data_IF_474482177206
#
_entry.id   IF_474482177206
#
_cell.length_a   1.000
_cell.length_b   1.000
_cell.length_c   1.000
_cell.angle_alpha   90.00
_cell.angle_beta   90.00
_cell.angle_gamma   90.00
#
_symmetry.space_group_name_H-M   'P 1'
#
loop_
_entity.id
_entity.type
_entity.pdbx_description
1 polymer ?
#
# COMPACT_ATOMS: atom_id res chain seq x y z
N UNK A 1 15.47 -8.27 17.36
CA UNK A 1 15.37 -6.56 17.27
C UNK A 1 13.64 -6.51 16.98
N UNK A 2 13.10 -5.62 18.07
CA UNK A 2 11.48 -5.30 18.11
C UNK A 2 11.52 -5.08 16.48
N UNK A 3 10.28 -5.36 15.68
CA UNK A 3 10.03 -3.83 14.41
C UNK A 3 9.06 -3.68 15.58
N UNK A 4 9.12 -2.32 15.65
CA UNK A 4 8.54 -0.98 16.40
C UNK A 4 7.23 -1.15 14.91
N UNK A 5 6.45 -1.72 15.48
CA UNK A 5 5.31 -1.41 14.46
C UNK A 5 4.79 0.55 13.99
N UNK A 6 5.17 1.19 13.09
CA UNK A 6 5.10 2.74 12.92
C UNK A 6 3.70 2.58 11.82
N UNK A 7 3.34 3.77 12.79
CA UNK A 7 1.52 3.89 12.08
C UNK A 7 2.03 5.17 11.47
N UNK A 8 1.18 5.58 10.29
CA UNK A 8 1.24 6.59 9.69
C UNK A 8 -0.34 7.51 10.25
N UNK A 9 -0.38 8.51 10.54
CA UNK A 9 -1.56 8.93 10.29
C UNK A 9 -1.32 10.14 9.62
N UNK A 10 -2.40 10.26 8.65
CA UNK A 10 -2.64 11.72 7.49
C UNK A 10 -3.45 11.84 7.89
N UNK A 11 -3.42 13.75 7.40
CA UNK A 11 -4.03 14.76 7.89
C UNK A 11 -3.72 15.99 6.32
N UNK A 12 -4.63 16.36 6.32
CA UNK A 12 -5.21 17.28 5.29
C UNK A 12 -4.64 18.67 5.42
N UNK A 13 -3.43 18.84 4.77
CA UNK A 13 -2.59 20.01 4.99
C UNK A 13 -3.05 21.22 3.86
N UNK A 14 -3.36 22.76 4.53
CA UNK A 14 -4.11 23.28 3.35
C UNK A 14 -2.62 24.97 3.72
N UNK A 15 -2.14 24.84 2.55
CA UNK A 15 -1.35 25.75 2.44
C UNK A 15 -1.74 27.27 1.52
N UNK A 16 -1.36 28.11 1.72
CA UNK A 16 -1.96 29.23 0.42
C UNK A 16 -0.99 28.94 -0.56
N UNK A 17 -1.35 29.88 -1.94
CA UNK A 17 -0.33 30.08 -2.76
C UNK A 17 1.05 30.18 -2.88
N UNK A 18 1.51 31.15 -1.78
CA UNK A 18 3.05 31.06 -1.65
C UNK A 18 3.54 29.78 -0.94
N UNK A 19 2.48 29.41 -0.26
CA UNK A 19 3.09 28.00 0.45
C UNK A 19 3.59 27.23 -0.37
N UNK A 20 2.09 27.04 -1.10
CA UNK A 20 1.99 25.81 -2.12
C UNK A 20 3.36 25.45 -3.09
N UNK A 21 3.61 27.03 -3.64
CA UNK A 21 5.10 27.38 -4.40
C UNK A 21 5.91 26.49 -4.07
N UNK A 22 6.76 27.35 -2.58
CA UNK A 22 7.73 26.43 -1.94
C UNK A 22 7.63 25.07 -1.36
N UNK A 23 6.65 24.44 -1.05
CA UNK A 23 6.66 23.08 -0.84
C UNK A 23 6.77 22.44 -2.50
N UNK A 24 5.95 23.28 -3.46
CA UNK A 24 6.30 21.98 -4.99
C UNK A 24 7.66 22.17 -5.41
N UNK A 25 8.65 23.50 -4.95
CA UNK A 25 9.94 23.37 -4.97
C UNK A 25 10.81 22.09 -3.87
N UNK A 26 10.36 22.20 -2.83
CA UNK A 26 10.92 21.27 -2.17
C UNK A 26 10.92 19.21 -2.66
N UNK A 27 9.16 19.32 -3.03
CA UNK A 27 9.17 18.04 -3.94
C UNK A 27 10.22 18.25 -5.51
N UNK A 28 10.17 19.30 -6.11
CA UNK A 28 11.08 19.00 -6.88
C UNK A 28 12.91 18.89 -6.28
N UNK A 29 12.85 19.65 -5.56
CA UNK A 29 14.81 19.13 -4.94
C UNK A 29 14.74 18.02 -4.43
N UNK A 30 13.90 17.11 -3.67
CA UNK A 30 13.99 16.12 -3.06
C UNK A 30 13.81 15.13 -4.16
N UNK A 31 12.92 14.83 -5.33
CA UNK A 31 13.27 14.13 -6.39
C UNK A 31 14.66 14.23 -7.01
N UNK A 32 15.58 15.51 -7.60
CA UNK A 32 16.42 16.00 -8.10
C UNK A 32 17.64 14.99 -7.46
N UNK A 33 17.28 15.11 -5.96
CA UNK A 33 18.82 14.15 -4.93
C UNK A 33 18.22 13.01 -4.82
N UNK A 34 17.20 12.80 -5.02
CA UNK A 34 16.77 11.30 -4.77
C UNK A 34 17.76 10.39 -6.27
N UNK A 35 16.95 11.29 -7.39
CA UNK A 35 17.64 10.78 -8.74
C UNK A 35 18.99 10.80 -8.92
N UNK A 36 20.02 11.93 -8.21
CA UNK A 36 21.23 12.02 -8.48
C UNK A 36 21.99 11.26 -7.35
N UNK A 37 21.15 10.78 -6.48
CA UNK A 37 22.05 9.71 -5.58
C UNK A 37 21.69 8.09 -6.25
N UNK A 38 20.70 8.07 -6.72
CA UNK A 38 20.37 6.70 -7.64
C UNK A 38 21.32 6.44 -8.78
N UNK A 39 21.71 7.51 -9.35
CA UNK A 39 22.61 7.70 -10.66
C UNK A 39 24.51 7.30 -9.99
N UNK A 40 23.99 8.08 -8.95
CA UNK A 40 25.86 7.90 -8.26
C UNK A 40 26.13 6.21 -8.22
N UNK A 41 25.40 5.41 -7.39
CA UNK A 41 25.15 4.36 -7.00
C UNK A 41 24.71 3.23 -8.22
N UNK A 42 24.39 3.65 -9.17
CA UNK A 42 24.54 2.98 -10.68
C UNK A 42 25.76 3.13 -11.41
N UNK A 43 26.49 4.32 -11.30
CA UNK A 43 27.52 4.52 -12.23
C UNK A 43 28.73 4.08 -11.60
N UNK A 44 28.60 3.32 -10.09
CA UNK A 44 29.89 2.34 -10.13
C UNK A 44 29.99 1.09 -10.82
N UNK A 45 30.94 0.89 -11.02
CA UNK A 45 30.83 -0.68 -12.12
C UNK A 45 31.36 -1.45 -11.21
N UNK A 46 31.45 -2.54 -11.60
CA UNK A 46 31.38 -3.55 -10.71
C UNK A 46 33.66 -3.86 -10.24
N UNK A 47 34.23 -3.33 -11.09
CA UNK A 47 35.51 -3.35 -10.41
C UNK A 47 36.08 -2.23 -9.54
N UNK A 48 34.99 -0.98 -9.56
CA UNK A 48 35.49 -0.15 -8.63
C UNK A 48 34.52 -0.69 -7.10
N UNK A 49 33.43 -1.54 -7.10
CA UNK A 49 33.02 -2.60 -6.24
C UNK A 49 33.94 -3.20 -5.38
N UNK A 50 34.60 -4.33 -6.51
CA UNK A 50 35.54 -4.49 -5.71
C UNK A 50 36.54 -4.54 -5.44
N UNK A 51 37.19 -3.34 -6.02
CA UNK A 51 38.03 -2.45 -5.46
C UNK A 51 37.77 -1.24 -3.83
N UNK A 52 36.63 -1.71 -3.50
CA UNK A 52 35.82 -0.98 -2.24
C UNK A 52 35.33 -0.03 -2.33
N UNK A 53 35.10 0.35 -3.37
CA UNK A 53 34.49 1.88 -3.59
C UNK A 53 33.09 1.44 -3.30
N UNK A 54 32.82 2.10 -2.12
CA UNK A 54 31.52 2.17 -1.41
C UNK A 54 30.64 3.64 -2.38
N UNK A 55 29.31 4.07 -2.52
CA UNK A 55 28.47 5.20 -2.10
C UNK A 55 27.25 4.88 -1.45
N UNK A 56 27.39 5.51 -0.21
CA UNK A 56 26.47 4.97 0.83
C UNK A 56 25.72 6.90 1.14
N UNK A 57 24.57 6.62 2.01
CA UNK A 57 24.51 7.93 2.80
C UNK A 57 25.31 8.99 2.95
N UNK A 58 26.56 8.93 4.23
CA UNK A 58 27.49 9.68 4.23
C UNK A 58 28.04 10.19 2.97
N UNK A 59 28.70 9.52 1.89
CA UNK A 59 29.00 10.41 0.93
C UNK A 59 28.67 11.26 0.33
N UNK A 60 27.36 10.51 0.11
CA UNK A 60 26.18 11.33 -0.80
C UNK A 60 26.02 12.46 -0.30
N UNK A 61 26.01 12.71 1.65
CA UNK A 61 25.24 13.92 1.75
C UNK A 61 26.84 14.60 1.76
N UNK A 62 28.12 14.15 1.59
CA UNK A 62 29.05 14.79 1.31
C UNK A 62 28.60 16.03 0.23
N UNK A 63 28.65 15.18 -1.10
CA UNK A 63 28.99 15.68 -2.18
C UNK A 63 27.40 16.64 -2.22
N UNK A 64 26.59 16.12 -1.87
CA UNK A 64 25.13 17.14 -1.93
C UNK A 64 25.61 18.46 -1.20
N UNK A 65 26.71 18.40 -0.23
CA UNK A 65 27.12 19.59 0.55
C UNK A 65 27.48 20.73 -0.97
N UNK A 66 28.35 19.85 -1.65
CA UNK A 66 29.46 20.52 -2.68
C UNK A 66 28.52 21.00 -3.58
N UNK A 67 27.46 20.19 -3.92
CA UNK A 67 26.40 20.09 -5.53
C UNK A 67 25.44 21.66 -4.98
N UNK A 68 25.16 21.62 -3.61
CA UNK A 68 24.31 23.01 -2.88
C UNK A 68 25.19 24.04 -2.93
N UNK A 69 26.32 24.07 -3.17
CA UNK A 69 27.52 25.61 -3.25
C UNK A 69 26.96 25.70 -5.18
N UNK A 70 27.52 24.91 -5.50
CA UNK A 70 27.20 25.11 -6.64
C UNK A 70 26.00 25.42 -8.16
N UNK A 71 24.61 24.76 -7.34
CA UNK A 71 23.37 25.16 -7.75
C UNK A 71 22.88 25.82 -6.61
N UNK A 72 22.37 27.35 -6.91
CA UNK A 72 21.64 28.29 -6.44
C UNK A 72 20.65 27.90 -5.59
N UNK A 73 19.65 27.09 -7.04
CA UNK A 73 18.36 26.81 -6.19
C UNK A 73 18.10 25.64 -5.72
N UNK A 74 19.31 24.57 -5.62
CA UNK A 74 19.25 23.58 -4.50
C UNK A 74 20.25 23.95 -3.52
N UNK A 75 20.99 25.02 -3.01
CA UNK A 75 21.35 25.87 -1.90
C UNK A 75 20.22 26.35 -1.36
N UNK A 76 19.60 27.27 -1.67
CA UNK A 76 18.57 27.79 -1.45
C UNK A 76 17.14 27.04 -0.69
N UNK A 77 17.14 25.69 -1.37
CA UNK A 77 16.03 24.88 -0.38
C UNK A 77 17.22 24.26 1.05
N UNK A 78 15.95 23.84 1.74
CA UNK A 78 15.99 23.00 3.00
C UNK A 78 17.21 21.55 3.35
N UNK A 79 18.35 21.40 3.36
CA UNK A 79 19.49 20.33 3.32
C UNK A 79 18.86 19.38 4.35
N UNK A 80 18.09 19.88 4.96
CA UNK A 80 16.90 18.48 6.38
C UNK A 80 15.83 18.00 4.58
N UNK A 81 15.77 18.18 4.26
CA UNK A 81 14.49 17.57 2.90
C UNK A 81 15.51 17.04 2.07
N UNK A 82 16.37 17.65 1.42
CA UNK A 82 17.64 17.08 0.66
C UNK A 82 18.12 15.42 1.02
N UNK A 83 18.37 15.93 2.25
CA UNK A 83 19.33 14.41 2.73
C UNK A 83 18.33 13.76 3.24
N UNK A 84 17.07 14.14 3.68
CA UNK A 84 15.76 13.19 3.61
C UNK A 84 15.55 12.28 2.38
N UNK A 85 15.56 12.69 1.40
CA UNK A 85 15.80 12.20 -0.09
C UNK A 85 16.50 11.25 -0.10
N UNK A 86 17.84 11.10 0.02
CA UNK A 86 19.04 10.44 0.08
C UNK A 86 18.83 9.17 0.98
N UNK A 87 18.34 9.49 2.48
CA UNK A 87 17.92 8.81 3.32
C UNK A 87 16.72 7.56 2.86
N UNK A 88 15.90 8.13 2.30
CA UNK A 88 14.59 7.47 1.27
C UNK A 88 15.28 6.66 0.10
N UNK A 89 16.08 6.78 -0.29
CA UNK A 89 16.98 6.22 -1.63
C UNK A 89 17.69 5.08 -0.66
N UNK A 90 18.33 4.88 0.20
CA UNK A 90 18.98 4.05 1.30
C UNK A 90 18.27 3.16 1.56
N UNK A 91 16.95 3.37 2.57
CA UNK A 91 15.81 2.90 2.52
C UNK A 91 15.23 1.89 1.57
N UNK A 92 15.08 2.18 0.17
CA UNK A 92 14.87 1.99 -1.33
C UNK A 92 15.93 0.28 -1.26
N UNK A 93 16.95 0.98 -1.29
CA UNK A 93 18.07 -0.37 -1.69
C UNK A 93 18.08 -1.08 -0.19
N UNK A 94 17.76 -0.99 0.92
CA UNK A 94 17.49 -2.31 2.09
C UNK A 94 16.77 -2.74 1.88
N UNK A 95 15.51 -2.15 1.50
CA UNK A 95 14.23 -2.98 0.83
C UNK A 95 14.13 -4.28 -0.05
N UNK A 96 15.01 -3.47 -1.10
CA UNK A 96 15.48 -4.46 -2.09
C UNK A 96 16.47 -5.51 -2.14
N UNK A 97 17.60 -5.12 -1.31
CA UNK A 97 18.50 -6.34 -0.62
C UNK A 97 17.51 -7.44 -0.05
N UNK A 98 16.74 -7.29 0.96
CA UNK A 98 15.84 -7.70 2.18
C UNK A 98 14.80 -8.28 0.99
N UNK A 99 14.58 -8.27 -0.13
CA UNK A 99 13.73 -8.93 -0.99
C UNK A 99 12.34 -8.30 -0.85
N UNK A 100 12.23 -7.07 0.38
CA UNK A 100 11.03 -6.96 -0.12
C UNK A 100 10.31 -5.48 -1.21
N UNK A 101 11.16 -5.39 -1.64
CA UNK A 101 10.98 -4.56 -2.59
C UNK A 101 11.71 -4.57 -4.21
N UNK A 102 10.90 -4.18 -5.47
CA UNK A 102 12.17 -4.40 -6.51
C UNK A 102 13.04 -3.17 -6.81
N UNK A 103 13.87 -3.14 -7.50
CA UNK A 103 15.28 -2.53 -7.26
C UNK A 103 14.60 -0.88 -7.72
N UNK A 104 15.66 0.11 -7.15
CA UNK A 104 15.08 1.51 -7.33
C UNK A 104 15.20 2.21 -8.49
N UNK A 105 14.18 2.85 -9.27
CA UNK A 105 13.81 3.47 -10.11
C UNK A 105 13.95 5.08 -10.27
N UNK A 106 14.51 5.97 -10.90
CA UNK A 106 14.24 7.23 -10.96
C UNK A 106 12.87 7.60 -10.78
N UNK A 107 12.72 8.72 -10.40
CA UNK A 107 10.92 9.03 -9.57
C UNK A 107 11.44 10.35 -10.86
N UNK A 108 10.05 10.31 -11.44
CA UNK A 108 9.03 11.20 -12.67
C UNK A 108 8.28 12.33 -11.71
N UNK A 109 8.41 13.18 -12.70
CA UNK A 109 7.25 14.78 -11.97
C UNK A 109 6.04 14.01 -12.72
N UNK A 110 5.04 13.66 -12.10
CA UNK A 110 3.81 13.91 -12.58
C UNK A 110 2.97 15.03 -12.46
N UNK A 111 1.94 15.31 -13.39
CA UNK A 111 1.31 16.45 -13.23
C UNK A 111 0.67 16.59 -11.89
N UNK A 112 -0.03 15.31 -11.77
CA UNK A 112 -1.07 15.83 -10.67
C UNK A 112 -0.73 14.42 -9.27
N UNK A 113 0.72 14.36 -9.37
CA UNK A 113 1.49 13.80 -8.29
C UNK A 113 2.83 14.49 -8.25
N UNK A 114 3.37 15.26 -7.60
CA UNK A 114 4.45 16.03 -7.13
C UNK A 114 5.42 14.92 -6.52
N UNK A 115 5.06 14.16 -5.89
CA UNK A 115 5.58 13.36 -4.84
C UNK A 115 5.69 13.59 -3.76
N UNK A 116 6.61 13.90 -2.91
CA UNK A 116 6.79 14.33 -1.48
C UNK A 116 8.16 14.43 -0.80
N UNK A 117 8.48 15.00 0.22
CA UNK A 117 9.37 14.66 1.19
C UNK A 117 8.90 14.69 2.76
N UNK A 118 10.06 14.47 3.14
CA UNK A 118 10.27 14.08 5.31
C UNK A 118 11.03 15.06 5.71
N UNK A 119 10.27 15.40 6.97
CA UNK A 119 10.52 16.30 7.68
C UNK A 119 10.67 15.57 8.90
N UNK A 120 12.10 15.74 9.42
CA UNK A 120 12.66 14.79 10.83
C UNK A 120 12.32 15.59 11.85
N UNK A 121 13.04 17.08 11.96
CA UNK A 121 12.84 17.99 13.54
C UNK A 121 11.26 18.50 13.48
N UNK A 122 10.35 17.20 13.67
CA UNK A 122 9.11 17.92 13.72
C UNK A 122 8.28 18.72 14.72
N UNK A 123 7.77 20.06 14.51
CA UNK A 123 7.63 20.80 14.67
C UNK A 123 6.34 21.46 15.09
N UNK A 124 5.04 21.00 15.93
CA UNK A 124 3.63 21.08 15.61
C UNK A 124 3.47 22.05 16.66
N UNK A 125 1.71 22.63 16.48
CA UNK A 125 1.00 24.16 17.30
C UNK A 125 -0.22 23.57 17.04
N UNK A 126 -0.81 23.45 18.32
CA UNK A 126 -2.58 23.15 18.38
C UNK A 126 -2.82 24.72 18.18
N UNK A 127 -3.95 24.78 17.32
CA UNK A 127 -4.65 26.18 16.41
C UNK A 127 -5.94 26.27 17.58
N UNK A 128 -6.36 25.12 17.88
CA UNK A 128 -7.89 24.59 18.58
C UNK A 128 -8.15 23.29 18.21
N UNK A 129 -9.73 22.68 18.58
CA UNK A 129 -10.33 21.74 18.38
C UNK A 129 -9.99 20.64 17.23
N UNK A 130 -9.97 21.53 15.83
CA UNK A 130 -9.56 21.03 14.55
C UNK A 130 -8.94 21.05 14.13
N UNK A 131 -7.90 22.00 14.47
CA UNK A 131 -6.48 22.61 13.68
C UNK A 131 -6.02 22.86 14.19
N UNK A 132 -4.67 22.30 13.23
CA UNK A 132 -3.15 22.49 14.26
C UNK A 132 -2.31 23.05 13.33
N UNK A 133 -0.82 23.31 13.29
CA UNK A 133 -0.02 23.47 11.95
C UNK A 133 1.41 22.81 12.42
N UNK A 134 2.09 23.03 11.00
CA UNK A 134 3.34 21.88 11.23
C UNK A 134 4.46 22.88 10.53
N UNK A 135 5.63 22.86 11.24
CA UNK A 135 6.78 23.89 10.73
C UNK A 135 7.25 22.98 9.99
N UNK A 136 7.85 23.55 8.54
CA UNK A 136 8.02 23.07 7.63
C UNK A 136 9.39 24.33 6.90
N UNK A 137 10.69 23.42 7.26
CA UNK A 137 12.00 24.15 6.75
C UNK A 137 11.77 24.77 5.85
N UNK A 138 12.37 26.47 5.96
CA UNK A 138 12.57 27.57 4.98
C UNK A 138 10.91 28.02 4.58
N UNK A 139 9.44 27.00 5.26
CA UNK A 139 8.35 27.72 4.51
C UNK A 139 7.92 28.18 6.16
N UNK A 140 7.98 28.23 7.53
CA UNK A 140 7.21 28.39 8.61
C UNK A 140 6.31 27.24 8.88
N UNK A 141 5.12 27.69 8.97
CA UNK A 141 3.97 27.15 9.90
C UNK A 141 2.87 27.04 8.53
N UNK A 142 2.14 25.63 8.31
CA UNK A 142 1.26 25.55 7.65
C UNK A 142 0.22 24.90 8.24
N UNK A 143 -0.99 25.19 7.99
CA UNK A 143 -2.32 24.47 8.81
C UNK A 143 -2.80 22.92 8.06
N UNK A 144 -2.41 22.14 9.28
CA UNK A 144 -3.94 21.77 8.53
C UNK A 144 -5.20 21.18 9.46
N UNK A 145 -5.98 20.25 8.96
CA UNK A 145 -7.38 19.69 10.03
C UNK A 145 -6.54 18.52 10.64
N UNK A 146 -7.13 18.55 11.83
CA UNK A 146 -7.05 17.60 12.40
C UNK A 146 -8.14 15.98 12.34
N UNK A 147 -8.00 15.17 12.22
CA UNK A 147 -8.80 14.22 12.27
C UNK A 147 -8.46 12.87 13.01
N UNK A 148 -7.66 12.94 14.29
CA UNK A 148 -7.34 12.32 15.24
C UNK A 148 -7.00 12.85 16.34
N UNK A 149 -6.90 12.54 17.59
CA UNK A 149 -6.62 12.88 18.68
C UNK A 149 -5.30 13.85 18.73
N UNK A 150 -5.22 14.90 19.68
CA UNK A 150 -3.97 15.64 19.85
C UNK A 150 -2.70 15.10 19.85
N UNK A 151 -2.96 14.15 21.18
CA UNK A 151 -1.79 13.36 21.68
C UNK A 151 -1.19 12.45 20.64
N UNK A 152 -2.03 11.78 19.86
CA UNK A 152 -1.62 10.84 18.53
C UNK A 152 -0.30 11.80 17.93
N UNK A 153 -0.33 13.43 16.88
CA UNK A 153 0.70 13.61 16.57
C UNK A 153 1.41 14.36 17.34
N UNK A 154 1.43 14.89 18.75
CA UNK A 154 2.02 14.72 19.26
C UNK A 154 3.63 13.94 19.64
N UNK A 155 3.42 12.59 19.62
CA UNK A 155 4.00 11.34 19.84
C UNK A 155 4.83 10.91 18.24
N UNK A 156 4.22 11.92 17.04
CA UNK A 156 5.09 11.74 16.31
C UNK A 156 6.99 12.33 16.06
N UNK A 157 7.17 11.81 15.37
CA UNK A 157 8.71 11.42 15.43
C UNK A 157 9.47 12.20 14.18
N UNK A 158 8.67 11.99 13.04
CA UNK A 158 8.88 12.83 11.58
C UNK A 158 7.03 12.68 10.99
N UNK A 159 7.17 13.53 9.62
CA UNK A 159 6.19 13.42 9.31
C UNK A 159 6.57 13.19 7.74
N UNK A 160 6.11 13.40 6.29
CA UNK A 160 6.13 13.14 5.32
C UNK A 160 4.81 13.75 4.56
N UNK A 161 5.48 15.07 4.27
CA UNK A 161 4.24 16.03 3.03
C UNK A 161 4.43 15.22 1.84
N UNK A 162 2.95 15.64 1.15
CA UNK A 162 2.98 14.76 -0.36
C UNK A 162 1.75 15.57 -0.92
N UNK A 163 1.81 15.86 -1.71
CA UNK A 163 1.27 16.34 -3.30
C UNK A 163 0.33 15.02 -3.81
N UNK A 164 -0.67 15.04 -4.16
CA UNK A 164 -1.60 14.00 -4.75
C UNK A 164 -2.87 14.60 -5.15
N UNK A 165 -3.42 14.51 -6.55
CA UNK A 165 -4.07 15.28 -6.96
C UNK A 165 -4.46 17.04 -6.78
N UNK A 166 -3.62 17.77 -6.97
CA UNK A 166 -3.94 19.15 -6.24
C UNK A 166 -3.69 19.23 -4.63
N UNK A 167 -3.33 18.03 -3.88
CA UNK A 167 -3.85 18.37 -2.30
C UNK A 167 -2.96 18.09 -2.11
N UNK A 168 -2.56 19.04 -1.15
CA UNK A 168 -1.38 18.78 0.26
C UNK A 168 -1.48 17.65 1.89
N UNK A 169 -1.12 16.92 1.97
CA UNK A 169 -1.17 16.28 3.01
C UNK A 169 -0.03 15.49 3.99
N UNK A 170 -0.18 15.91 4.92
CA UNK A 170 0.87 15.53 6.22
C UNK A 170 0.83 14.40 6.59
N UNK A 171 1.70 13.57 6.50
CA UNK A 171 1.45 11.91 6.94
C UNK A 171 2.50 11.87 8.38
N UNK A 172 1.88 11.88 9.75
CA UNK A 172 3.06 11.80 10.45
C UNK A 172 3.67 10.51 11.39
N UNK A 173 4.27 10.31 11.24
CA UNK A 173 5.11 8.54 11.87
C UNK A 173 4.78 8.43 13.11
N UNK A 174 3.79 8.19 13.56
CA UNK A 174 3.27 7.56 15.64
C UNK A 174 3.59 6.47 15.76
N UNK A 175 4.01 6.34 16.90
CA UNK A 175 3.91 4.84 17.39
C UNK A 175 2.94 4.07 17.38
N UNK A 176 2.63 2.58 17.19
CA UNK A 176 1.58 2.19 17.32
C UNK A 176 0.76 2.14 18.33
N UNK A 177 -0.91 2.31 17.99
CA UNK A 177 -1.63 2.51 19.08
C UNK A 177 -2.29 1.22 19.51
N UNK A 178 -2.61 0.86 21.20
CA UNK A 178 -2.42 -0.06 21.60
C UNK A 178 -3.97 -0.85 20.78
N UNK A 179 -3.99 -1.55 20.29
CA UNK A 179 -5.23 -2.54 19.46
C UNK A 179 -6.85 -2.53 20.70
N UNK A 180 -8.00 -1.89 20.28
CA UNK A 180 -8.97 -1.72 20.96
C UNK A 180 -9.97 -2.95 20.47
N UNK A 181 -9.37 -4.19 21.02
CA UNK A 181 -9.90 -5.44 20.97
C UNK A 181 -11.41 -5.20 22.23
N UNK A 182 -12.04 -4.81 21.81
CA UNK A 182 -13.48 -5.09 23.24
C UNK A 182 -14.37 -5.81 22.34
N UNK A 183 -14.08 -6.55 21.31
CA UNK A 183 -15.06 -7.67 20.81
C UNK A 183 -14.71 -8.60 21.68
N UNK A 184 -15.38 -9.62 21.04
CA UNK A 184 -14.89 -11.62 21.78
C UNK A 184 -15.18 -12.11 20.48
N UNK A 185 -14.27 -13.75 20.70
CA UNK A 185 -14.45 -14.57 20.05
C UNK A 185 -13.72 -14.14 18.56
N UNK A 186 -13.69 -15.50 17.82
CA UNK A 186 -12.90 -15.96 16.85
C UNK A 186 -13.99 -15.72 15.44
N UNK A 187 -13.37 -14.93 14.35
CA UNK A 187 -14.33 -14.38 13.22
C UNK A 187 -13.41 -15.26 11.96
N UNK A 188 -14.16 -15.93 11.06
CA UNK A 188 -13.28 -16.00 10.25
C UNK A 188 -14.05 -15.10 8.64
N UNK A 189 -13.14 -14.66 7.67
CA UNK A 189 -13.67 -13.87 6.90
C UNK A 189 -13.02 -14.55 5.55
N UNK A 190 -14.30 -14.86 4.33
CA UNK A 190 -13.95 -15.20 3.20
C UNK A 190 -14.02 -13.79 2.19
N UNK A 191 -12.79 -13.39 1.60
CA UNK A 191 -13.03 -12.39 0.59
C UNK A 191 -13.25 -12.71 -0.67
N UNK A 192 -14.19 -12.05 -1.43
CA UNK A 192 -14.89 -12.31 -2.63
C UNK A 192 -14.67 -11.31 -3.45
N UNK A 193 -15.39 -11.22 -4.94
CA UNK A 193 -15.71 -10.56 -5.51
C UNK A 193 -16.85 -9.90 -5.55
N UNK A 194 -17.89 -10.79 -5.71
CA UNK A 194 -18.96 -10.17 -5.60
C UNK A 194 -19.72 -9.87 -4.10
N UNK A 195 -19.34 -10.60 -2.93
CA UNK A 195 -19.41 -10.46 -1.87
C UNK A 195 -17.91 -9.90 -1.31
N UNK A 196 -17.75 -8.83 -1.08
CA UNK A 196 -16.63 -8.70 -0.63
C UNK A 196 -16.20 -8.90 0.69
N UNK A 197 -16.77 -9.01 1.41
CA UNK A 197 -16.49 -9.87 2.86
C UNK A 197 -17.60 -10.76 3.29
N UNK A 198 -17.46 -11.85 3.62
CA UNK A 198 -18.68 -13.31 3.59
C UNK A 198 -18.09 -13.53 5.60
N UNK A 199 -18.63 -12.91 6.92
CA UNK A 199 -18.01 -13.67 7.75
C UNK A 199 -18.62 -15.01 8.40
N UNK A 200 -18.03 -15.87 8.89
CA UNK A 200 -18.49 -17.12 9.51
C UNK A 200 -19.55 -16.95 9.79
N UNK A 201 -20.31 -16.03 10.79
CA UNK A 201 -21.20 -15.81 11.02
C UNK A 201 -22.58 -15.17 10.25
N UNK A 202 -22.37 -15.62 9.37
CA UNK A 202 -23.10 -14.94 7.58
C UNK A 202 -23.26 -13.70 7.58
N UNK A 203 -22.81 -12.65 8.48
CA UNK A 203 -22.43 -11.60 7.70
C UNK A 203 -22.23 -11.06 6.46
N UNK A 204 -22.53 -10.01 5.77
CA UNK A 204 -22.04 -9.51 3.92
C UNK A 204 -21.83 -8.42 4.53
N UNK A 205 -20.52 -8.30 3.74
CA UNK A 205 -19.88 -6.61 3.79
C UNK A 205 -19.91 -6.10 2.13
N UNK A 206 -20.20 -5.71 1.54
CA UNK A 206 -20.19 -5.04 0.00
C UNK A 206 -19.38 -3.79 0.06
N UNK A 207 -18.14 -4.17 -0.88
CA UNK A 207 -17.61 -2.37 -1.28
C UNK A 207 -18.09 -1.35 -1.77
N UNK A 208 -17.90 -0.66 -1.89
CA UNK A 208 -18.97 0.66 -2.69
C UNK A 208 -18.49 0.39 -4.26
N UNK A 209 -19.08 -0.06 -5.18
CA UNK A 209 -18.70 -0.39 -6.73
C UNK A 209 -18.89 1.24 -7.23
N UNK A 210 -18.83 2.42 -6.70
CA UNK A 210 -18.46 3.53 -7.16
C UNK A 210 -19.60 3.71 -8.61
N UNK A 211 -20.59 3.08 -9.19
CA UNK A 211 -21.10 3.27 -10.39
C UNK A 211 -20.79 4.96 -11.01
N UNK A 212 -21.61 5.47 -10.12
CA UNK A 212 -21.86 6.84 -10.56
C UNK A 212 -20.48 7.34 -10.74
N UNK A 213 -19.38 7.11 -10.42
CA UNK A 213 -17.97 8.04 -10.31
C UNK A 213 -17.49 7.39 -11.54
N UNK A 214 -17.60 5.70 -11.61
CA UNK A 214 -17.28 5.10 -12.53
C UNK A 214 -17.71 5.62 -14.34
N UNK A 215 -19.30 5.91 -14.28
CA UNK A 215 -20.05 6.22 -15.40
C UNK A 215 -19.75 7.77 -15.85
N UNK A 216 -19.22 8.31 -14.85
CA UNK A 216 -18.67 9.73 -15.16
C UNK A 216 -17.05 9.63 -15.24
N UNK A 217 -16.41 8.85 -15.39
CA UNK A 217 -15.04 8.37 -15.66
C UNK A 217 -15.16 8.22 -16.87
N UNK A 218 -15.71 6.87 -17.15
CA UNK A 218 -15.93 6.78 -18.96
C UNK A 218 -16.30 8.09 -19.80
N UNK A 219 -17.00 8.65 -19.06
CA UNK A 219 -17.64 9.56 -20.43
C UNK A 219 -16.58 10.67 -20.56
N UNK A 220 -15.63 10.97 -19.40
CA UNK A 220 -14.78 11.64 -19.34
C UNK A 220 -13.75 11.10 -20.21
N UNK A 221 -13.28 9.62 -20.19
CA UNK A 221 -12.36 9.28 -21.49
C UNK A 221 -12.90 9.60 -22.76
N UNK A 222 -13.85 9.53 -22.94
CA UNK A 222 -13.88 9.40 -24.35
C UNK A 222 -14.23 11.07 -24.52
N UNK A 223 -14.26 11.62 -24.08
CA UNK A 223 -14.08 13.23 -24.25
C UNK A 223 -12.89 13.38 -24.49
N UNK A 224 -11.71 12.59 -23.68
CA UNK A 224 -10.16 12.94 -23.67
C UNK A 224 -9.70 12.30 -24.96
N UNK A 225 -10.33 11.27 -25.36
CA UNK A 225 -9.44 10.41 -26.73
C UNK A 225 -9.84 11.62 -27.91
N UNK A 226 -10.93 12.64 -27.84
CA UNK A 226 -11.54 13.14 -28.62
C UNK A 226 -10.46 14.98 -28.92
N UNK A 227 -9.49 14.58 -27.60
CA UNK A 227 -8.43 16.23 -27.44
C UNK A 227 -7.11 15.75 -27.64
N UNK A 228 -6.54 16.98 -28.41
CA UNK A 228 -4.99 17.32 -29.23
C UNK A 228 -4.02 16.95 -27.98
N UNK A 229 -3.14 16.06 -27.51
CA UNK A 229 -1.92 16.12 -26.60
C UNK A 229 -1.46 17.33 -26.39
N UNK A 230 -1.37 17.51 -25.17
CA UNK A 230 -0.79 18.69 -24.30
C UNK A 230 -1.78 19.60 -24.40
N UNK A 231 -2.50 19.75 -24.97
CA UNK A 231 -3.69 20.93 -24.57
C UNK A 231 -4.28 21.63 -23.70
N UNK A 232 -4.48 22.64 -23.39
CA UNK A 232 -4.68 23.38 -21.89
C UNK A 232 -6.28 22.55 -22.06
N UNK A 233 -7.58 22.19 -23.09
CA UNK A 233 -8.30 21.71 -22.54
C UNK A 233 -8.36 19.76 -21.82
N UNK A 234 -7.47 19.34 -23.04
CA UNK A 234 -6.85 18.27 -22.16
C UNK A 234 -6.68 18.36 -20.56
N UNK A 235 -5.88 18.67 -20.28
CA UNK A 235 -5.22 19.20 -19.16
C UNK A 235 -6.40 19.37 -17.99
N UNK A 236 -7.37 20.28 -18.19
CA UNK A 236 -8.71 20.23 -17.78
C UNK A 236 -9.41 18.19 -17.63
N UNK A 237 -9.42 17.88 -18.60
CA UNK A 237 -10.17 17.05 -18.65
C UNK A 237 -9.70 15.87 -17.47
N UNK A 238 -8.15 15.73 -17.50
CA UNK A 238 -7.45 14.59 -16.73
C UNK A 238 -7.76 15.03 -15.17
N UNK A 239 -7.75 16.53 -15.19
CA UNK A 239 -7.74 17.04 -13.75
C UNK A 239 -9.17 16.40 -13.13
N UNK A 240 -9.93 16.51 -13.96
CA UNK A 240 -11.66 16.08 -13.50
C UNK A 240 -11.94 14.40 -13.79
N UNK A 241 -10.75 13.87 -14.55
CA UNK A 241 -10.93 12.26 -13.75
C UNK A 241 -10.06 12.14 -12.92
N UNK A 242 -8.81 12.54 -12.46
CA UNK A 242 -8.60 12.58 -11.21
C UNK A 242 -9.41 12.69 -9.86
N UNK A 243 -9.91 13.55 -10.27
CA UNK A 243 -10.94 14.19 -9.21
C UNK A 243 -11.88 13.10 -8.99
N UNK A 244 -12.50 12.77 -9.95
CA UNK A 244 -13.62 11.40 -10.00
C UNK A 244 -12.67 9.65 -9.02
N UNK A 245 -11.71 9.58 -9.74
CA UNK A 245 -10.89 8.56 -9.10
C UNK A 245 -11.02 8.46 -7.68
N UNK A 246 -10.78 10.08 -7.48
CA UNK A 246 -10.15 10.32 -5.75
C UNK A 246 -11.78 10.20 -5.00
N UNK A 247 -12.85 10.88 -5.52
CA UNK A 247 -13.77 10.63 -4.95
C UNK A 247 -14.80 9.20 -4.73
N UNK A 248 -14.21 8.39 -6.12
CA UNK A 248 -14.47 6.80 -5.52
C UNK A 248 -13.55 6.05 -4.33
N UNK A 249 -12.33 6.36 -4.67
CA UNK A 249 -10.87 6.12 -3.91
C UNK A 249 -11.60 6.78 -2.05
N UNK A 250 -11.93 7.51 -2.06
CA UNK A 250 -12.19 8.45 -0.48
C UNK A 250 -13.85 7.55 -0.13
N UNK A 251 -14.91 6.80 -1.03
CA UNK A 251 -16.01 6.07 -0.92
C UNK A 251 -15.54 4.25 -0.76
N UNK A 252 -13.81 3.75 -0.74
CA UNK A 252 -13.71 2.93 -0.23
C UNK A 252 -13.33 3.46 0.95
N UNK A 253 -12.19 4.42 0.91
CA UNK A 253 -11.97 4.49 2.68
C UNK A 253 -12.75 4.69 3.57
N UNK A 254 -13.77 5.12 3.33
CA UNK A 254 -14.75 5.46 4.56
C UNK A 254 -15.50 4.17 4.68
N UNK A 255 -15.63 3.25 3.66
CA UNK A 255 -16.37 2.09 4.00
C UNK A 255 -15.11 0.92 4.83
N UNK A 256 -14.34 0.78 4.50
CA UNK A 256 -12.85 0.05 4.56
C UNK A 256 -13.02 0.65 5.95
N UNK A 257 -12.63 1.30 6.67
CA UNK A 257 -12.72 2.47 8.00
C UNK A 257 -14.24 2.09 8.81
N UNK A 258 -14.76 1.76 7.96
CA UNK A 258 -16.05 1.52 9.02
C UNK A 258 -16.89 0.18 9.24
N UNK A 259 -16.29 -0.32 8.36
CA UNK A 259 -16.35 -2.18 8.26
C UNK A 259 -15.22 -2.55 9.20
N UNK A 260 -14.10 -2.12 8.96
CA UNK A 260 -13.04 -2.69 10.27
C UNK A 260 -13.14 -1.85 10.76
N UNK A 261 -13.48 -1.17 12.16
CA UNK A 261 -14.12 -0.58 13.12
C UNK A 261 -14.88 -1.56 13.92
N UNK A 262 -16.15 -1.58 12.94
CA UNK A 262 -17.16 -2.81 13.19
C UNK A 262 -16.87 -3.89 13.96
N UNK A 263 -15.81 -4.65 12.59
CA UNK A 263 -15.43 -5.92 12.90
C UNK A 263 -14.07 -5.71 14.16
N UNK A 264 -13.52 -5.11 14.36
CA UNK A 264 -12.41 -5.18 15.41
C UNK A 264 -13.50 -4.92 16.86
N UNK A 265 -14.60 -4.18 16.98
CA UNK A 265 -15.61 -3.87 18.24
C UNK A 265 -16.23 -5.32 18.57
N UNK A 266 -16.58 -5.79 17.24
CA UNK A 266 -17.21 -7.15 17.72
C UNK A 266 -16.60 -8.42 17.84
N UNK A 267 -15.64 -8.85 17.51
CA UNK A 267 -14.76 -9.99 16.89
C UNK A 267 -13.00 -8.85 17.99
N UNK A 268 -12.75 -10.14 18.51
CA UNK A 268 -11.45 -9.87 19.23
C UNK A 268 -10.28 -10.47 18.10
N UNK A 269 -10.54 -11.79 17.24
CA UNK A 269 -9.59 -11.91 16.40
C UNK A 269 -10.51 -11.90 15.45
N UNK A 270 -9.64 -11.93 13.83
CA UNK A 270 -10.27 -12.11 12.68
C UNK A 270 -9.51 -12.73 11.67
N UNK A 271 -9.94 -13.68 11.47
CA UNK A 271 -8.90 -14.71 10.82
C UNK A 271 -9.00 -14.66 9.22
N UNK A 272 -8.21 -14.28 8.22
CA UNK A 272 -8.14 -14.19 6.80
C UNK A 272 -6.95 -14.97 6.21
N UNK A 273 -7.16 -15.32 4.90
CA UNK A 273 -6.32 -16.13 4.09
C UNK A 273 -5.16 -14.97 3.49
N UNK A 274 -3.96 -16.29 3.60
CA UNK A 274 -2.63 -15.35 3.20
C UNK A 274 -2.92 -15.10 1.45
N UNK A 275 -3.70 -14.35 1.01
CA UNK A 275 -3.51 -13.85 -0.39
C UNK A 275 -2.72 -12.96 -1.13
N UNK A 276 -1.83 -13.98 -1.84
CA UNK A 276 -0.89 -13.19 -2.95
C UNK A 276 -1.71 -12.17 -3.63
N UNK A 277 -2.75 -11.07 -3.25
CA UNK A 277 -2.97 -10.51 -4.15
C UNK A 277 -2.10 -9.56 -5.44
N UNK A 278 -1.10 -8.95 -5.00
CA UNK A 278 0.09 -8.91 -6.05
C UNK A 278 0.29 -9.90 -7.24
N UNK A 279 0.51 -11.39 -7.08
CA UNK A 279 0.52 -12.65 -7.86
C UNK A 279 -0.59 -12.99 -8.43
N UNK A 280 -1.94 -12.22 -8.16
CA UNK A 280 -3.16 -12.72 -8.77
C UNK A 280 -3.79 -11.96 -9.39
N UNK A 281 -3.23 -10.71 -9.23
CA UNK A 281 -3.05 -9.69 -10.06
C UNK A 281 -2.15 -9.41 -11.38
N UNK A 282 -1.48 -10.49 -11.53
CA UNK A 282 -0.15 -10.20 -12.46
C UNK A 282 -0.48 -10.20 -13.93
N UNK A 283 -0.08 -9.58 -14.71
CA UNK A 283 -0.37 -9.77 -15.91
C UNK A 283 -0.50 -10.92 -16.95
N UNK A 284 -1.38 -11.45 -17.56
CA UNK A 284 -0.80 -12.23 -18.84
C UNK A 284 0.28 -12.31 -19.23
N UNK A 285 1.12 -13.38 -19.55
CA UNK A 285 2.45 -13.13 -20.11
C UNK A 285 1.95 -13.13 -21.38
N UNK A 286 2.51 -12.73 -22.82
CA UNK A 286 1.89 -12.64 -24.41
C UNK A 286 2.47 -13.95 -24.59
N UNK A 287 1.65 -14.91 -25.08
CA UNK A 287 1.94 -16.35 -25.85
C UNK A 287 2.13 -15.62 -27.25
N UNK A 288 3.24 -16.25 -28.11
CA UNK A 288 3.19 -16.69 -29.53
C UNK A 288 3.03 -17.85 -30.70
N UNK A 289 2.88 -18.19 -31.63
CA UNK A 289 2.67 -19.18 -32.23
C UNK A 289 3.93 -19.54 -32.61
N UNK A 290 4.34 -20.67 -32.91
CA UNK A 290 5.53 -21.10 -33.48
C UNK A 290 6.32 -20.48 -34.80
N UNK A 291 5.17 -19.41 -35.34
CA UNK A 291 6.21 -18.51 -36.43
C UNK A 291 6.55 -17.01 -35.97
N UNK A 292 6.08 -17.00 -34.42
CA UNK A 292 6.32 -15.78 -33.59
C UNK A 292 5.00 -14.90 -34.17
N UNK A 293 4.21 -14.63 -33.96
CA UNK A 293 2.86 -13.99 -34.54
C UNK A 293 2.52 -14.33 -32.91
N UNK A 294 1.86 -13.26 -32.53
CA UNK A 294 1.33 -13.21 -30.99
C UNK A 294 -0.78 -13.41 -31.18
N UNK A 295 -0.65 -14.57 -30.83
CA UNK A 295 -2.04 -15.18 -29.73
C UNK A 295 -2.93 -14.36 -29.05
N UNK A 296 -4.39 -14.84 -29.27
CA UNK A 296 -4.58 -14.25 -28.03
C UNK A 296 -4.94 -15.20 -26.55
N UNK A 297 -4.30 -14.69 -25.95
CA UNK A 297 -4.06 -15.37 -24.69
C UNK A 297 -5.27 -15.42 -23.07
N UNK A 298 -5.97 -14.43 -23.23
CA UNK A 298 -7.10 -14.62 -22.57
C UNK A 298 -7.33 -13.13 -21.60
N UNK A 299 -5.92 -12.28 -22.41
CA UNK A 299 -5.57 -11.16 -21.43
C UNK A 299 -6.99 -10.07 -21.20
N UNK A 300 -8.13 -9.67 -22.01
CA UNK A 300 -9.10 -9.41 -21.69
C UNK A 300 -9.90 -9.95 -20.10
N UNK A 301 -10.15 -11.38 -20.65
CA UNK A 301 -10.75 -11.64 -19.48
C UNK A 301 -9.54 -11.07 -18.04
N UNK A 302 -8.81 -11.86 -18.12
CA UNK A 302 -7.91 -11.48 -16.99
C UNK A 302 -7.82 -9.73 -16.42
N UNK A 303 -7.57 -9.00 -17.39
CA UNK A 303 -7.98 -7.28 -17.05
C UNK A 303 -9.14 -7.09 -16.16
N UNK A 304 -9.90 -7.96 -16.42
CA UNK A 304 -11.78 -7.85 -16.25
C UNK A 304 -11.15 -8.01 -14.45
N UNK A 305 -10.96 -9.52 -14.31
CA UNK A 305 -11.14 -10.02 -13.08
C UNK A 305 -9.62 -9.48 -12.38
N UNK A 306 -7.91 -9.02 -12.57
CA UNK A 306 -7.78 -8.12 -11.77
C UNK A 306 -8.18 -6.85 -12.11
N UNK A 307 -9.68 -5.94 -12.54
CA UNK A 307 -9.65 -4.58 -12.38
C UNK A 307 -10.90 -5.13 -10.94
N UNK A 308 -12.00 -6.16 -11.23
CA UNK A 308 -12.60 -6.37 -9.94
C UNK A 308 -11.93 -7.01 -8.56
N UNK A 309 -10.92 -7.29 -8.81
CA UNK A 309 -9.84 -7.87 -7.62
C UNK A 309 -9.47 -6.51 -7.00
N UNK A 310 -8.85 -6.08 -7.61
CA UNK A 310 -8.49 -4.31 -7.20
C UNK A 310 -9.05 -3.49 -6.53
N UNK A 311 -10.75 -3.46 -6.87
CA UNK A 311 -11.65 -2.59 -7.00
C UNK A 311 -12.62 -3.03 -5.64
N UNK A 312 -12.13 -4.60 -5.36
CA UNK A 312 -12.60 -4.68 -4.11
C UNK A 312 -12.01 -4.57 -2.48
N UNK A 313 -10.78 -3.74 -2.61
CA UNK A 313 -10.18 -3.53 -1.61
C UNK A 313 -9.45 -4.16 -0.35
N UNK A 314 -9.22 -5.27 -1.07
CA UNK A 314 -8.78 -6.65 0.10
C UNK A 314 -7.70 -6.22 1.13
N UNK A 315 -6.58 -5.92 0.61
CA UNK A 315 -5.55 -4.97 0.40
C UNK A 315 -5.39 -4.32 1.67
N UNK A 316 -6.74 -2.94 1.55
CA UNK A 316 -6.80 -2.57 2.28
C UNK A 316 -7.61 -2.83 3.53
N UNK A 317 -8.86 -4.10 3.53
CA UNK A 317 -9.02 -4.55 4.65
C UNK A 317 -7.96 -5.08 5.71
N UNK A 318 -7.43 -6.03 4.91
CA UNK A 318 -6.18 -6.68 5.80
C UNK A 318 -5.48 -6.09 6.80
N UNK A 319 -4.81 -4.96 5.82
CA UNK A 319 -3.89 -3.68 6.66
C UNK A 319 -4.88 -3.10 7.88
N UNK A 320 -6.34 -2.45 7.43
CA UNK A 320 -7.01 -1.51 8.59
C UNK A 320 -7.58 -2.45 9.81
N UNK A 321 -7.51 -3.63 9.64
CA UNK A 321 -7.82 -4.77 10.50
C UNK A 321 -6.70 -4.91 11.42
N UNK A 322 -5.25 -5.15 10.69
CA UNK A 322 -4.21 -5.58 11.55
C UNK A 322 -4.11 -4.56 12.47
N UNK A 323 -3.78 -3.15 11.71
CA UNK A 323 -3.99 -1.71 12.67
C UNK A 323 -5.01 -2.08 13.67
N UNK A 324 -6.57 -2.56 13.31
CA UNK A 324 -7.25 -2.19 14.59
C UNK A 324 -7.83 -3.61 15.97
N UNK A 325 -7.41 -4.65 15.15
CA UNK A 325 -7.51 -6.34 16.15
C UNK A 325 -6.21 -7.28 15.65
N UNK A 326 -6.66 -8.05 16.61
CA UNK A 326 -6.04 -9.52 16.24
C UNK A 326 -6.43 -9.87 15.09
N UNK A 327 -4.98 -10.14 13.90
CA UNK A 327 -5.65 -10.86 12.54
C UNK A 327 -4.35 -12.08 12.92
N UNK A 328 -5.55 -13.27 12.16
CA UNK A 328 -4.21 -14.46 11.97
C UNK A 328 -5.42 -14.71 10.52
N UNK A 329 -3.66 -15.31 9.54
CA UNK A 329 -3.71 -15.37 8.54
C UNK A 329 -3.17 -16.99 8.46
N UNK A 330 -4.59 -17.30 7.66
CA UNK A 330 -4.52 -19.05 7.39
C UNK A 330 -3.93 -19.33 6.19
N UNK A 331 -3.33 -20.42 5.67
CA UNK A 331 -3.32 -21.03 4.09
C UNK A 331 -4.69 -20.73 3.49
N UNK A 332 -4.43 -20.25 1.94
CA UNK A 332 -5.81 -20.21 1.18
C UNK A 332 -5.91 -21.48 0.38
N UNK A 333 -5.25 -22.84 0.46
CA UNK A 333 -5.70 -24.24 0.10
C UNK A 333 -6.57 -24.61 0.95
N UNK A 334 -7.51 -25.16 -0.51
CA UNK A 334 -8.76 -26.12 -0.17
C UNK A 334 -10.51 -25.36 0.86
N UNK A 335 -9.73 -23.91 1.24
CA UNK A 335 -10.93 -23.09 2.01
C UNK A 335 -12.21 -23.87 1.40
N UNK A 336 -12.48 -23.44 -0.29
CA UNK A 336 -13.23 -23.18 -0.72
C UNK A 336 -14.16 -25.02 -0.91
N UNK A 337 -13.78 -25.55 -1.19
CA UNK A 337 -13.12 -26.77 -1.54
C UNK A 337 -13.76 -27.92 0.27
N UNK A 338 -13.63 -27.34 0.96
CA UNK A 338 -13.64 -28.50 2.34
C UNK A 338 -15.10 -27.82 2.92
N UNK A 339 -15.60 -29.19 3.31
CA UNK A 339 -17.01 -29.03 4.30
C UNK A 339 -16.54 -28.63 5.24
N UNK A 340 -17.55 -27.61 5.75
CA UNK A 340 -17.45 -26.72 7.47
C UNK A 340 -17.83 -27.59 8.07
N UNK A 341 -18.67 -28.62 7.92
CA UNK A 341 -19.02 -29.69 8.91
C UNK A 341 -18.27 -30.77 9.56
N UNK A 342 -18.01 -31.54 8.13
CA UNK A 342 -17.30 -33.44 7.96
C UNK A 342 -15.90 -33.09 7.62
N UNK A 343 -15.61 -32.13 7.31
CA UNK A 343 -14.24 -31.71 6.76
C UNK A 343 -13.55 -32.38 5.61
N UNK A 344 -14.26 -33.23 4.92
CA UNK A 344 -14.38 -33.92 3.28
C UNK A 344 -14.04 -32.95 2.49
N UNK A 345 -12.75 -33.02 1.94
CA UNK A 345 -11.89 -31.86 0.71
C UNK A 345 -12.81 -32.51 -0.68
N UNK A 346 -12.69 -32.41 -1.32
CA UNK A 346 -13.23 -32.31 -2.85
C UNK A 346 -13.51 -31.14 -3.78
N UNK A 347 -13.59 -31.04 -5.32
CA UNK A 347 -13.48 -30.33 -6.12
C UNK A 347 -15.01 -29.88 -6.03
N UNK A 348 -15.80 -30.96 -5.91
CA UNK A 348 -16.68 -31.67 -7.11
C UNK A 348 -18.24 -30.68 -5.85
N UNK A 349 -17.22 -30.77 -4.19
CA UNK A 349 -18.44 -30.41 -3.44
C UNK A 349 -19.26 -28.58 -3.39
N UNK A 350 -18.28 -27.72 -4.16
CA UNK A 350 -18.40 -26.54 -5.02
C UNK A 350 -18.66 -26.89 -6.70
N UNK A 351 -19.33 -27.19 -7.37
CA UNK A 351 -19.66 -27.25 -8.63
C UNK A 351 -20.37 -25.94 -8.98
N UNK A 352 -20.88 -25.12 -8.43
CA UNK A 352 -21.51 -23.72 -8.33
C UNK A 352 -21.22 -22.59 -7.86
N UNK A 353 -20.64 -21.50 -8.20
CA UNK A 353 -20.11 -20.41 -7.39
C UNK A 353 -20.87 -20.16 -5.87
N UNK A 354 -21.75 -20.29 -6.15
CA UNK A 354 -22.68 -19.61 -5.09
C UNK A 354 -23.23 -20.61 -4.05
N UNK A 355 -22.94 -22.15 -4.43
CA UNK A 355 -23.58 -23.07 -3.45
C UNK A 355 -22.55 -23.91 -3.11
N UNK A 356 -22.33 -24.58 -1.99
CA UNK A 356 -21.78 -25.68 -1.80
C UNK A 356 -22.31 -26.73 -1.36
N UNK A 357 -21.94 -27.90 -1.99
CA UNK A 357 -22.93 -29.46 -1.12
C UNK A 357 -21.83 -30.48 -1.06
N UNK A 358 -21.68 -30.53 -0.32
CA UNK A 358 -20.99 -31.85 0.71
C UNK A 358 -21.25 -32.97 -0.03
N UNK A 359 -20.24 -34.16 -0.49
CA UNK A 359 -20.98 -35.13 -1.55
C UNK A 359 -20.83 -36.58 -0.36
N UNK A 360 -19.96 -36.54 0.60
CA UNK A 360 -20.32 -37.43 2.03
C UNK A 360 -21.38 -36.90 3.00
N UNK A 361 -21.43 -36.26 3.61
CA UNK A 361 -22.45 -35.75 4.55
C UNK A 361 -23.78 -34.73 3.91
N UNK A 362 -23.97 -34.59 2.83
CA UNK A 362 -24.84 -33.90 1.91
C UNK A 362 -25.36 -32.41 2.41
N UNK A 363 -24.19 -31.79 3.53
CA UNK A 363 -24.54 -30.18 3.66
C UNK A 363 -24.41 -29.51 2.72
N UNK A 364 -25.41 -28.64 2.63
CA UNK A 364 -25.36 -28.02 1.71
C UNK A 364 -25.72 -26.18 2.43
N UNK A 365 -24.71 -24.95 2.03
CA UNK A 365 -25.14 -23.98 2.20
C UNK A 365 -24.23 -23.05 0.85
N UNK A 366 -24.59 -21.89 1.35
CA UNK A 366 -23.73 -20.95 0.70
C UNK A 366 -22.00 -20.97 0.80
N UNK A 367 -21.22 -21.50 -0.27
CA UNK A 367 -20.27 -21.38 -0.93
C UNK A 367 -19.39 -20.17 -0.24
N UNK A 368 -19.43 -19.16 -0.33
CA UNK A 368 -18.63 -18.25 0.75
C UNK A 368 -18.85 -18.49 2.32
N UNK A 369 -19.86 -18.32 2.89
CA UNK A 369 -20.26 -18.70 4.16
C UNK A 369 -19.49 -19.97 4.76
N UNK A 370 -19.65 -21.45 3.87
CA UNK A 370 -18.81 -22.47 4.44
C UNK A 370 -16.83 -22.01 4.37
N UNK A 371 -16.59 -21.27 3.23
CA UNK A 371 -15.50 -21.03 2.78
C UNK A 371 -14.92 -20.51 4.36
N UNK A 372 -15.90 -18.93 4.98
CA UNK A 372 -15.84 -18.35 6.01
C UNK A 372 -15.71 -19.20 7.09
N UNK A 373 -16.01 -20.02 7.13
CA UNK A 373 -16.49 -21.17 8.49
C UNK A 373 -15.16 -21.91 8.26
N UNK A 374 -14.62 -22.35 7.34
CA UNK A 374 -13.17 -23.07 7.53
C UNK A 374 -12.31 -21.85 7.32
N UNK A 375 -12.00 -20.86 7.34
CA UNK A 375 -11.00 -20.12 7.30
C UNK A 375 -10.99 -19.69 8.75
N UNK A 376 -12.33 -19.94 9.54
CA UNK A 376 -12.58 -19.74 11.25
C UNK A 376 -11.84 -20.85 11.81
N UNK A 377 -12.03 -21.89 11.44
CA UNK A 377 -11.53 -22.88 11.76
C UNK A 377 -10.12 -23.14 12.29
N UNK A 378 -9.64 -22.99 10.71
CA UNK A 378 -7.88 -23.20 10.45
C UNK A 378 -7.21 -21.90 11.49
N UNK A 379 -7.69 -20.88 11.56
CA UNK A 379 -7.47 -19.90 12.55
C UNK A 379 -7.35 -20.49 13.89
N UNK A 380 -8.56 -20.57 14.15
CA UNK A 380 -8.80 -21.33 15.58
C UNK A 380 -7.80 -22.36 16.06
N UNK A 381 -7.30 -23.67 14.87
CA UNK A 381 -6.19 -24.11 15.39
C UNK A 381 -4.55 -24.01 15.27
N UNK A 382 -4.68 -22.89 14.06
CA UNK A 382 -3.38 -22.07 14.63
C UNK A 382 -3.20 -21.29 15.58
N UNK A 383 -4.36 -21.17 16.13
CA UNK A 383 -3.88 -20.15 17.90
C UNK A 383 -3.94 -21.21 18.87
N UNK A 384 -4.49 -22.71 18.85
CA UNK A 384 -4.33 -24.04 19.72
C UNK A 384 -2.73 -24.19 19.68
N UNK A 385 -1.91 -24.24 18.61
CA UNK A 385 -1.16 -24.96 18.43
C UNK A 385 -0.08 -23.89 18.91
N UNK A 386 -0.40 -22.88 19.45
CA UNK A 386 0.89 -21.59 19.86
C UNK A 386 1.36 -21.13 18.92
N UNK A 387 2.54 -20.20 19.01
CA UNK A 387 3.39 -19.50 17.84
C UNK A 387 4.58 -20.69 17.55
N UNK A 388 4.52 -21.33 16.30
CA UNK A 388 5.29 -22.66 16.04
C UNK A 388 6.62 -21.33 15.60
N UNK A 389 7.86 -21.75 16.25
CA UNK A 389 9.43 -21.87 16.12
C UNK A 389 9.35 -21.83 14.71
N UNK A 390 9.02 -22.77 14.15
CA UNK A 390 8.81 -22.96 12.54
C UNK A 390 8.90 -21.67 11.69
N UNK A 391 7.51 -21.24 12.09
CA UNK A 391 7.22 -20.03 11.42
C UNK A 391 8.48 -18.54 11.65
N UNK A 392 8.90 -18.39 12.52
CA UNK A 392 10.00 -17.82 13.16
C UNK A 392 11.24 -18.34 11.80
N UNK A 393 11.48 -19.42 11.86
CA UNK A 393 12.52 -20.17 11.15
C UNK A 393 12.11 -19.84 9.53
N UNK A 394 10.93 -19.86 8.86
CA UNK A 394 10.85 -19.72 7.30
C UNK A 394 10.87 -18.34 7.03
N UNK A 395 10.54 -17.47 7.69
CA UNK A 395 10.88 -16.07 7.80
C UNK A 395 12.23 -16.06 7.55
N UNK A 396 13.04 -16.58 8.22
CA UNK A 396 15.19 -16.64 8.22
C UNK A 396 15.07 -17.86 7.02
N UNK A 397 14.54 -18.98 6.65
CA UNK A 397 14.85 -19.75 5.29
C UNK A 397 14.61 -19.63 4.35
N UNK A 398 13.25 -18.62 4.83
CA UNK A 398 12.89 -17.97 2.69
C UNK A 398 14.32 -17.18 2.43
N UNK A 399 15.04 -16.55 3.46
CA UNK A 399 15.96 -15.26 3.80
C UNK A 399 17.39 -16.21 3.27
N UNK A 400 17.32 -17.70 2.97
CA UNK A 400 18.99 -18.42 3.17
C UNK A 400 18.25 -19.50 1.98
N UNK A 401 17.37 -19.81 1.41
CA UNK A 401 17.08 -20.47 0.32
C UNK A 401 17.28 -19.58 -0.85
N UNK A 402 17.48 -18.19 -0.83
CA UNK A 402 17.77 -17.44 -1.85
C UNK A 402 19.57 -17.14 -2.48
N UNK A 403 20.58 -17.57 -1.29
CA UNK A 403 21.64 -17.95 -1.26
C UNK A 403 22.31 -18.82 -1.63
N UNK A 404 21.64 -19.64 -2.00
CA UNK A 404 22.60 -21.31 -3.16
C UNK A 404 21.89 -20.54 -4.68
N UNK A 405 22.54 -19.63 -5.14
CA UNK A 405 22.63 -19.60 -6.37
C UNK A 405 22.91 -18.43 -7.29
N UNK A 406 23.31 -17.23 -6.21
CA UNK A 406 24.27 -16.33 -7.10
C UNK A 406 25.78 -16.30 -6.63
N UNK A 407 26.44 -16.44 -7.85
CA UNK A 407 27.70 -15.76 -7.32
C UNK A 407 28.31 -14.78 -6.10
N UNK A 408 28.92 -14.78 -5.13
CA UNK A 408 29.53 -13.80 -4.63
C UNK A 408 29.91 -12.54 -5.05
N UNK A 409 29.15 -11.56 -5.46
CA UNK A 409 29.40 -10.46 -6.25
C UNK A 409 28.76 -9.36 -5.94
N UNK A 410 28.86 -8.84 -5.38
CA UNK A 410 28.17 -7.16 -4.72
C UNK A 410 28.39 -7.02 -3.41
N UNK A 411 28.71 -6.72 -2.64
CA UNK A 411 28.60 -5.71 -1.67
C UNK A 411 28.98 -4.33 -1.37
#
# INVERSE_FOLDING_TARGET
>A
MCIIDIVSVKQRLYPDEQQAKVLTEHCGQARFVYNHGLDQRKALTKEERKNGARVNVTTQCKDLSKLRKELDWLGAGSSDVQQGALRDLDRAFKNYFEGLADYPVFKKRKKTDLGGFVIKYLQVRRLNKRNAEVLIPKLGYVRFRMSVKWEDIQQATSARITCRNNRWHVSFTTPPRPKKTTGQGVVGIDRGVTITAMTSDGQKFQAPKAKKQQARYDKLQRVLDTKTKGSQNRKKILDKMADTRFKAGNQRKDWLEKTTTYLAETYDVVVLEDLKVKNMTKRVAPKQDEQGKYIPNGQAAKRGLNKAILGSAWGGLKTRLMDKTNVVLCPPAYTSQRCSVCGHTESDNRKKQAVFTCLTCGHSENADLNAAKNIRNAGIALLEQGPREDVALSLNEGLRSKDQGLPLAAV
#
